data_IF_707700296562
#
_entry.id   IF_707700296562
#
_cell.length_a   1.000
_cell.length_b   1.000
_cell.length_c   1.000
_cell.angle_alpha   90.00
_cell.angle_beta   90.00
_cell.angle_gamma   90.00
#
_symmetry.space_group_name_H-M   'P 1'
#
loop_
_entity.id
_entity.type
_entity.pdbx_description
1 polymer ?
#
# COMPACT_ATOMS: atom_id res chain seq x y z
N UNK A 1 29.73 4.17 5.12
CA UNK A 1 30.11 5.47 4.34
C UNK A 1 28.56 5.78 4.87
N UNK A 2 28.44 6.56 5.82
CA UNK A 2 27.14 7.87 5.77
C UNK A 2 26.30 8.05 5.05
N UNK A 3 25.42 7.79 4.24
CA UNK A 3 24.60 8.55 3.30
C UNK A 3 23.91 9.36 4.00
N UNK A 4 24.16 11.07 3.73
CA UNK A 4 23.20 11.87 4.26
C UNK A 4 22.13 11.85 3.61
N UNK A 5 20.89 12.01 4.46
CA UNK A 5 19.78 12.05 3.70
C UNK A 5 19.39 13.39 3.63
N UNK A 6 18.97 13.49 2.06
CA UNK A 6 18.65 15.18 1.42
C UNK A 6 17.25 15.96 2.50
N UNK A 7 17.52 16.96 2.44
CA UNK A 7 16.89 17.91 3.37
C UNK A 7 15.51 17.60 2.90
N UNK A 8 14.22 17.31 4.04
CA UNK A 8 13.15 16.69 3.50
C UNK A 8 12.27 18.34 3.58
N UNK A 9 11.55 18.94 2.43
CA UNK A 9 10.89 19.58 2.52
C UNK A 9 11.14 20.63 1.11
N UNK A 10 10.32 20.03 0.09
CA UNK A 10 10.06 21.05 -0.98
C UNK A 10 10.65 19.61 -2.38
N UNK A 11 10.13 18.36 -2.46
CA UNK A 11 10.60 17.43 -3.47
C UNK A 11 9.60 17.08 -4.16
N UNK A 12 8.59 18.01 -4.18
CA UNK A 12 7.38 17.39 -5.09
C UNK A 12 7.83 18.38 -6.48
N UNK A 13 7.58 17.65 -8.03
CA UNK A 13 7.74 18.00 -9.24
C UNK A 13 6.77 19.74 -9.18
N UNK A 14 7.42 20.39 -9.84
CA UNK A 14 7.05 21.71 -10.39
C UNK A 14 5.65 21.55 -11.00
N UNK A 15 4.97 20.49 -12.24
CA UNK A 15 4.00 20.40 -12.75
C UNK A 15 3.25 19.95 -11.92
N UNK A 16 3.50 19.27 -10.79
CA UNK A 16 2.64 18.57 -9.66
C UNK A 16 2.49 20.29 -8.68
N UNK A 17 3.01 20.89 -8.25
CA UNK A 17 2.43 22.04 -7.45
C UNK A 17 1.74 22.91 -8.02
N UNK A 18 1.84 23.42 -9.63
CA UNK A 18 1.24 23.96 -10.51
C UNK A 18 -0.57 23.44 -10.35
N UNK A 19 -0.47 22.21 -10.85
CA UNK A 19 -1.89 21.15 -10.36
C UNK A 19 -2.57 21.41 -9.22
N UNK A 20 -1.61 20.92 -8.23
CA UNK A 20 -2.25 21.16 -7.01
C UNK A 20 -2.62 22.36 -6.47
N UNK A 21 -1.72 23.60 -6.59
CA UNK A 21 -1.98 25.14 -6.55
C UNK A 21 -3.81 25.31 -7.26
N UNK A 22 -3.84 25.27 -8.60
CA UNK A 22 -5.09 25.15 -9.06
C UNK A 22 -6.25 24.09 -8.70
N UNK A 23 -5.97 23.06 -8.31
CA UNK A 23 -7.46 22.26 -7.82
C UNK A 23 -7.27 22.82 -6.25
N UNK A 24 -6.67 23.29 -5.56
CA UNK A 24 -7.12 23.94 -4.19
C UNK A 24 -7.83 25.47 -4.49
N UNK A 25 -8.09 25.84 -5.46
CA UNK A 25 -8.61 27.02 -6.07
C UNK A 25 -7.99 28.20 -5.20
N UNK A 26 -9.29 29.17 -5.54
CA UNK A 26 -9.33 30.86 -5.07
C UNK A 26 -10.36 31.27 -4.31
N UNK A 27 -10.74 31.94 -3.53
CA UNK A 27 -11.33 32.50 -2.75
C UNK A 27 -12.82 33.01 -3.83
N UNK A 28 -12.66 33.13 -4.95
CA UNK A 28 -13.38 33.10 -6.14
C UNK A 28 -14.05 32.47 -7.11
N UNK A 29 -13.25 31.32 -7.18
CA UNK A 29 -13.37 30.09 -8.02
C UNK A 29 -13.42 29.10 -7.51
N UNK A 30 -14.84 28.20 -7.95
CA UNK A 30 -14.81 26.74 -7.61
C UNK A 30 -13.41 26.14 -8.09
N UNK A 31 -12.39 25.10 -7.09
CA UNK A 31 -11.33 24.41 -7.51
C UNK A 31 -12.39 23.08 -8.11
N UNK A 32 -11.62 22.86 -9.30
CA UNK A 32 -12.40 21.33 -9.97
C UNK A 32 -10.98 20.56 -9.08
N UNK A 33 -11.45 18.84 -9.08
CA UNK A 33 -10.86 18.05 -8.31
C UNK A 33 -11.08 16.64 -9.31
N UNK A 34 -9.80 15.77 -9.85
CA UNK A 34 -9.64 14.78 -10.10
C UNK A 34 -9.83 13.64 -8.89
N UNK A 35 -10.43 12.46 -9.42
CA UNK A 35 -10.86 11.60 -8.42
C UNK A 35 -10.35 9.98 -9.34
N UNK A 36 -9.67 9.03 -8.65
CA UNK A 36 -10.33 7.65 -9.11
C UNK A 36 -11.27 6.95 -8.27
N UNK A 37 -11.76 7.47 -7.55
CA UNK A 37 -13.54 6.69 -7.01
C UNK A 37 -14.36 6.54 -7.91
N UNK A 38 -14.84 5.63 -7.99
CA UNK A 38 -16.12 5.30 -8.46
C UNK A 38 -17.36 5.98 -8.44
N UNK A 39 -18.24 6.48 -9.11
CA UNK A 39 -19.35 7.11 -8.66
C UNK A 39 -19.97 6.79 -7.69
N UNK A 40 -20.22 5.64 -7.24
CA UNK A 40 -20.70 5.30 -5.82
C UNK A 40 -19.61 5.16 -4.90
N UNK A 41 -18.40 5.22 -4.78
CA UNK A 41 -17.54 5.69 -3.72
C UNK A 41 -17.66 7.05 -3.60
N UNK A 42 -17.62 7.85 -4.54
CA UNK A 42 -17.31 9.28 -4.53
C UNK A 42 -18.63 9.52 -3.73
N UNK A 43 -19.98 8.77 -3.67
CA UNK A 43 -21.12 9.43 -3.02
C UNK A 43 -21.28 9.37 -1.66
N UNK A 44 -20.75 7.68 -1.60
CA UNK A 44 -20.57 7.06 0.13
C UNK A 44 -19.08 7.95 0.95
N UNK A 45 -18.17 8.27 -0.01
CA UNK A 45 -17.51 9.15 0.44
C UNK A 45 -17.71 10.64 0.93
N UNK A 46 -18.44 11.14 0.49
CA UNK A 46 -19.22 12.84 0.25
C UNK A 46 -20.19 11.84 2.02
N UNK A 47 -21.16 10.99 2.22
CA UNK A 47 -22.01 10.72 2.71
C UNK A 47 -21.32 10.60 4.32
N UNK A 48 -19.85 10.08 3.98
CA UNK A 48 -19.61 9.63 5.14
C UNK A 48 -18.76 11.16 5.72
N UNK A 49 -19.03 11.80 5.35
CA UNK A 49 -18.63 13.28 5.86
C UNK A 49 -16.95 14.20 5.24
N UNK A 50 -16.81 13.46 3.75
CA UNK A 50 -15.60 14.31 3.85
C UNK A 50 -15.99 14.28 1.90
N UNK A 51 -15.01 15.70 1.37
CA UNK A 51 -15.33 15.78 0.43
C UNK A 51 -13.48 15.22 -0.52
N UNK A 52 -13.65 14.96 -1.61
CA UNK A 52 -12.74 14.92 -2.32
C UNK A 52 -11.84 16.07 -2.64
N UNK A 53 -10.64 16.17 -2.69
CA UNK A 53 -9.92 16.83 -2.72
C UNK A 53 -8.95 17.14 -4.25
N UNK A 54 -8.82 16.30 -4.40
CA UNK A 54 -7.84 15.47 -5.70
C UNK A 54 -7.59 14.37 -5.83
N UNK A 55 -6.68 13.75 -6.86
CA UNK A 55 -6.36 12.93 -7.40
C UNK A 55 -4.61 13.23 -6.85
N UNK A 56 -4.17 12.50 -5.79
CA UNK A 56 -3.13 12.40 -5.22
C UNK A 56 -2.15 11.29 -5.92
N UNK A 57 -1.02 11.45 -6.20
CA UNK A 57 0.31 10.71 -7.12
C UNK A 57 1.69 10.74 -6.63
N UNK A 58 2.20 9.31 -6.15
CA UNK A 58 3.62 9.30 -5.62
C UNK A 58 4.38 8.29 -7.01
N UNK A 59 5.35 9.08 -7.19
CA UNK A 59 6.61 8.21 -8.54
C UNK A 59 8.05 8.18 -7.34
N UNK A 60 8.55 6.47 -7.67
CA UNK A 60 9.62 6.27 -7.25
C UNK A 60 10.40 5.25 -8.50
N UNK A 61 11.25 6.19 -9.29
CA UNK A 61 11.95 5.06 -9.95
C UNK A 61 13.34 4.14 -9.35
N UNK A 62 13.39 3.39 -8.71
CA UNK A 62 14.58 2.57 -7.67
C UNK A 62 15.46 2.01 -8.55
N UNK A 63 16.59 2.17 -8.70
CA UNK A 63 17.54 1.11 -9.21
C UNK A 63 17.59 -0.37 -7.74
N UNK A 64 17.35 -1.55 -8.65
CA UNK A 64 17.48 -2.70 -7.51
C UNK A 64 18.65 -3.43 -7.87
N UNK A 65 19.49 -3.26 -7.00
CA UNK A 65 21.12 -4.02 -7.07
C UNK A 65 20.88 -5.43 -6.83
N UNK A 66 21.80 -5.82 -7.48
CA UNK A 66 22.01 -7.52 -7.42
C UNK A 66 22.37 -8.07 -6.17
N UNK A 67 21.64 -9.23 -5.78
CA UNK A 67 21.98 -9.84 -4.46
C UNK A 67 22.43 -11.11 -4.91
N UNK A 68 23.71 -11.53 -4.54
CA UNK A 68 23.76 -12.94 -5.00
C UNK A 68 22.88 -14.36 -3.83
N UNK A 69 22.33 -14.83 -4.53
CA UNK A 69 21.05 -15.78 -3.47
C UNK A 69 22.17 -17.03 -3.39
N UNK A 70 22.10 -17.88 -2.26
CA UNK A 70 22.81 -18.94 -2.07
C UNK A 70 22.08 -20.12 -2.28
N UNK A 71 22.30 -20.71 -3.36
CA UNK A 71 22.37 -21.69 -4.61
C UNK A 71 21.21 -22.95 -3.54
N UNK A 72 22.10 -23.41 -2.20
CA UNK A 72 21.45 -24.43 -1.22
C UNK A 72 21.08 -24.10 -0.74
N UNK A 73 20.58 -22.73 0.09
CA UNK A 73 19.84 -22.87 1.08
C UNK A 73 18.83 -21.32 0.76
N UNK A 74 17.38 -21.79 1.54
CA UNK A 74 16.27 -20.98 1.87
C UNK A 74 16.49 -19.85 2.90
N UNK A 75 16.53 -18.50 2.09
CA UNK A 75 16.72 -17.28 2.91
C UNK A 75 16.22 -16.09 2.16
N UNK A 76 15.99 -15.31 3.26
CA UNK A 76 15.07 -13.83 3.09
C UNK A 76 16.36 -12.90 2.10
N UNK A 77 16.40 -12.16 1.01
CA UNK A 77 17.27 -11.47 0.20
C UNK A 77 16.90 -10.35 1.00
N UNK A 78 17.72 -9.88 1.81
CA UNK A 78 17.62 -8.72 2.87
C UNK A 78 17.47 -7.60 1.90
N UNK A 79 18.71 -7.41 1.33
CA UNK A 79 19.08 -6.07 0.11
C UNK A 79 17.82 -5.65 -0.93
N UNK A 80 17.35 -7.13 -1.47
CA UNK A 80 16.36 -6.96 -2.22
C UNK A 80 15.03 -6.36 -1.52
N UNK A 81 14.67 -7.25 -0.55
CA UNK A 81 13.62 -6.69 0.66
C UNK A 81 13.62 -5.01 1.07
N UNK A 82 14.41 -5.12 1.24
CA UNK A 82 15.02 -3.58 1.99
C UNK A 82 14.51 -2.52 0.86
N UNK A 83 15.45 -2.55 -0.43
CA UNK A 83 15.17 -1.91 -1.90
C UNK A 83 13.87 -2.03 -2.20
N UNK A 84 13.26 -2.81 -2.28
CA UNK A 84 12.06 -2.79 -2.46
C UNK A 84 10.64 -2.20 -1.58
N UNK A 85 11.04 -2.19 -0.07
CA UNK A 85 10.43 -1.53 0.68
C UNK A 85 10.53 0.00 0.54
N UNK A 86 11.59 0.32 0.47
CA UNK A 86 12.00 1.97 0.97
C UNK A 86 11.87 2.54 -0.64
N UNK A 87 11.25 1.69 -1.80
CA UNK A 87 10.84 2.22 -2.77
C UNK A 87 9.44 2.27 -3.00
N UNK A 88 8.77 1.49 -2.50
CA UNK A 88 7.33 2.43 -1.79
C UNK A 88 6.97 2.88 -0.99
N UNK A 89 8.30 3.18 0.32
CA UNK A 89 8.23 4.23 0.98
C UNK A 89 7.97 5.27 0.49
N UNK A 90 8.87 5.68 -0.49
CA UNK A 90 9.60 7.20 -0.96
C UNK A 90 8.03 7.02 -1.81
N UNK A 91 7.47 6.26 -2.85
CA UNK A 91 6.13 6.85 -3.62
C UNK A 91 5.33 7.11 -2.46
N UNK A 92 4.90 6.55 -1.32
CA UNK A 92 3.94 6.45 -0.50
C UNK A 92 4.18 8.63 0.16
N UNK A 93 5.55 8.89 0.28
CA UNK A 93 5.46 9.93 1.12
C UNK A 93 5.42 11.08 0.10
N UNK A 94 6.04 10.68 -1.22
CA UNK A 94 5.37 11.75 -2.02
C UNK A 94 3.85 12.17 -2.42
N UNK A 95 3.04 11.18 -2.46
CA UNK A 95 1.70 10.85 -2.74
C UNK A 95 1.15 12.05 -1.25
N UNK A 96 1.81 11.39 -0.07
CA UNK A 96 1.31 12.05 1.00
C UNK A 96 1.52 13.09 1.05
N UNK A 97 2.62 13.81 0.53
CA UNK A 97 3.34 15.60 0.26
C UNK A 97 2.25 15.95 -0.53
N UNK A 98 1.62 15.40 -1.57
CA UNK A 98 0.56 16.19 -2.51
C UNK A 98 -0.55 16.47 -1.53
N UNK A 99 -1.17 15.03 -1.30
CA UNK A 99 -2.04 15.36 -0.48
C UNK A 99 -2.25 16.46 0.95
N UNK A 100 -0.57 16.22 1.36
CA UNK A 100 -0.46 17.47 2.46
C UNK A 100 -0.80 18.96 1.62
N UNK A 101 -0.14 19.34 1.25
CA UNK A 101 -0.03 20.18 -0.14
C UNK A 101 -1.93 20.64 -0.96
N UNK A 102 -2.95 19.56 -1.03
CA UNK A 102 -4.45 19.33 -1.16
C UNK A 102 -4.90 19.92 0.35
N UNK A 103 -4.24 19.92 1.60
CA UNK A 103 -5.01 20.59 3.11
C UNK A 103 -5.91 19.01 3.12
N UNK A 104 -5.51 17.95 2.86
CA UNK A 104 -6.18 16.99 2.74
C UNK A 104 -6.33 15.80 4.48
N UNK A 105 -7.19 15.13 4.74
CA UNK A 105 -6.68 14.80 5.86
C UNK A 105 -6.59 13.48 5.99
N UNK A 106 -7.06 12.46 4.73
CA UNK A 106 -6.50 11.49 4.41
C UNK A 106 -6.67 11.22 2.88
N UNK A 107 -6.36 9.76 2.49
CA UNK A 107 -6.21 9.26 0.98
C UNK A 107 -6.90 8.11 0.99
N UNK A 108 -8.14 7.60 0.36
CA UNK A 108 -8.13 6.74 0.52
C UNK A 108 -8.44 6.04 -0.85
N UNK A 109 -8.43 4.94 -1.51
CA UNK A 109 -8.44 3.96 -2.45
C UNK A 109 -6.97 3.78 -3.00
N UNK A 110 -5.82 4.04 -1.88
CA UNK A 110 -4.70 3.80 -2.07
C UNK A 110 -4.48 2.53 -2.67
N UNK A 111 -3.50 2.60 -4.74
CA UNK A 111 -3.12 1.52 -4.63
C UNK A 111 -1.37 1.81 -5.20
N UNK A 112 -0.97 0.46 -5.05
CA UNK A 112 0.76 0.43 -4.68
C UNK A 112 0.97 -0.65 -6.15
N UNK A 113 1.45 0.31 -7.30
CA UNK A 113 1.99 -0.31 -8.42
C UNK A 113 3.51 -0.66 -8.53
N UNK A 114 3.75 -1.60 -8.94
CA UNK A 114 5.15 -2.01 -9.47
C UNK A 114 5.34 -1.70 -11.25
N UNK A 115 6.08 -1.47 -12.13
CA UNK A 115 6.21 -1.58 -13.04
C UNK A 115 7.65 -1.55 -13.39
N UNK A 116 8.01 -2.73 -14.48
CA UNK A 116 9.39 -2.60 -14.95
C UNK A 116 9.51 -2.37 -16.43
N UNK A 117 9.67 -1.41 -16.44
CA UNK A 117 10.10 -0.65 -17.79
C UNK A 117 11.18 -1.37 -18.40
N UNK A 118 10.79 -1.47 -19.60
CA UNK A 118 12.19 -2.04 -20.74
C UNK A 118 13.76 -1.45 -20.67
N UNK A 119 13.61 0.09 -19.90
CA UNK A 119 14.55 0.20 -20.26
C UNK A 119 15.68 0.19 -19.02
N UNK A 120 15.95 -0.90 -18.39
CA UNK A 120 16.93 -1.36 -17.63
C UNK A 120 16.74 -2.58 -16.77
N UNK A 121 17.24 -4.12 -16.87
CA UNK A 121 16.26 -5.34 -16.10
C UNK A 121 17.12 -4.35 -14.74
N UNK A 122 17.22 -3.69 -14.24
CA UNK A 122 17.71 -3.51 -12.97
C UNK A 122 16.51 -2.48 -12.71
N UNK A 123 15.82 -1.50 -13.59
CA UNK A 123 15.09 -0.45 -13.08
C UNK A 123 13.72 -1.02 -12.98
N UNK A 124 13.26 -0.43 -12.05
CA UNK A 124 11.52 -0.22 -11.30
C UNK A 124 10.83 0.74 -11.06
N UNK A 125 9.51 1.11 -11.83
CA UNK A 125 8.93 2.18 -10.97
C UNK A 125 7.78 1.68 -10.30
N UNK A 126 7.78 2.60 -9.04
CA UNK A 126 7.11 2.54 -8.23
C UNK A 126 5.61 3.20 -8.23
N UNK A 127 4.56 2.89 -8.46
CA UNK A 127 3.57 4.43 -7.98
C UNK A 127 2.28 3.93 -7.01
N UNK A 128 2.29 4.68 -6.58
CA UNK A 128 1.40 5.29 -5.11
C UNK A 128 0.34 6.06 -5.97
N UNK A 129 -1.04 5.75 -6.02
CA UNK A 129 -2.30 6.68 -6.63
C UNK A 129 -3.16 6.82 -5.42
N UNK A 130 -3.89 7.48 -5.04
CA UNK A 130 -4.96 7.71 -4.59
C UNK A 130 -6.01 8.64 -4.45
N UNK A 131 -7.33 8.88 -4.24
CA UNK A 131 -8.25 9.96 -3.88
C UNK A 131 -7.73 10.61 -2.15
N UNK A 132 -7.31 12.36 -2.16
CA UNK A 132 -7.28 12.59 -1.34
C UNK A 132 -8.70 13.40 -0.94
N UNK A 133 -9.15 13.31 0.31
CA UNK A 133 -10.26 13.65 0.95
C UNK A 133 -9.84 14.65 1.96
N UNK A 134 -11.09 15.48 2.25
CA UNK A 134 -10.77 16.52 3.90
C UNK A 134 -12.54 16.45 4.33
N UNK A 135 -12.05 16.46 5.54
CA UNK A 135 -13.60 16.03 6.36
C UNK A 135 -14.19 17.55 6.08
N UNK A 136 -15.66 17.86 6.48
CA UNK A 136 -16.32 19.19 5.92
C UNK A 136 -16.56 19.72 7.28
N UNK A 137 -16.50 19.15 8.53
CA UNK A 137 -17.01 19.52 9.74
C UNK A 137 -15.70 20.22 10.84
N UNK A 138 -15.10 20.61 9.98
CA UNK A 138 -13.28 20.98 10.48
C UNK A 138 -12.78 20.06 11.54
N UNK A 139 -13.73 18.72 11.87
CA UNK A 139 -12.75 17.38 12.54
C UNK A 139 -11.22 17.29 11.80
N UNK A 140 -10.19 17.00 12.31
CA UNK A 140 -9.23 16.90 12.01
C UNK A 140 -8.74 15.35 11.54
N UNK A 141 -8.96 14.65 10.70
CA UNK A 141 -8.55 12.94 10.54
C UNK A 141 -7.16 12.50 10.26
N UNK A 142 -6.07 13.77 10.22
CA UNK A 142 -4.79 13.16 10.58
C UNK A 142 -4.59 12.03 11.45
N UNK A 143 -3.17 11.15 11.04
CA UNK A 143 -2.63 10.13 11.83
C UNK A 143 -1.92 11.01 13.20
N UNK A 144 -1.26 9.63 14.12
CA UNK A 144 -0.56 10.35 14.90
C UNK A 144 0.50 10.80 14.66
N UNK A 145 0.98 10.81 13.65
CA UNK A 145 2.18 11.89 13.06
C UNK A 145 1.82 13.09 12.68
N UNK A 146 0.35 13.41 13.01
CA UNK A 146 0.08 14.59 12.17
C UNK A 146 -0.13 15.06 10.11
N UNK A 147 0.29 13.61 9.86
CA UNK A 147 0.18 13.43 8.14
C UNK A 147 -1.39 12.96 7.91
N UNK A 148 -1.76 13.26 7.03
CA UNK A 148 -2.81 12.15 5.79
C UNK A 148 -3.02 11.01 6.37
N UNK A 149 -3.93 10.80 6.69
CA UNK A 149 -4.05 8.56 7.23
C UNK A 149 -4.19 8.69 5.68
N UNK A 150 -3.13 7.07 5.45
CA UNK A 150 -3.53 6.45 4.10
C UNK A 150 -4.57 5.29 4.73
N UNK A 151 -5.40 4.53 3.01
CA UNK A 151 -6.21 3.73 3.30
C UNK A 151 -6.11 2.58 1.67
N UNK A 152 -5.68 1.94 2.09
CA UNK A 152 -5.88 1.05 0.40
C UNK A 152 -7.64 0.71 0.41
N UNK A 153 -8.39 0.90 1.28
CA UNK A 153 -10.23 0.62 0.98
C UNK A 153 -10.25 1.23 0.09
N UNK A 154 -11.15 0.66 -0.62
CA UNK A 154 -12.32 1.31 -1.37
C UNK A 154 -13.07 2.50 -0.82
N UNK A 155 -13.91 3.30 -1.30
CA UNK A 155 -14.62 4.77 -0.87
C UNK A 155 -15.76 4.04 -0.21
N UNK A 156 -15.82 2.58 -0.70
CA UNK A 156 -17.19 2.31 -0.52
C UNK A 156 -17.44 1.31 1.12
N UNK A 157 -16.13 0.55 0.98
CA UNK A 157 -15.48 0.16 2.48
C UNK A 157 -15.17 1.06 3.51
N UNK A 158 -14.15 2.64 3.35
CA UNK A 158 -14.22 3.53 4.03
C UNK A 158 -15.11 3.76 4.38
N UNK A 159 -16.23 4.32 3.87
CA UNK A 159 -18.00 4.80 4.40
C UNK A 159 -18.25 3.87 5.22
N UNK A 160 -18.53 2.39 4.97
CA UNK A 160 -18.75 1.11 5.94
C UNK A 160 -17.99 1.05 6.86
N UNK A 161 -16.74 1.22 7.11
CA UNK A 161 -15.42 1.35 8.50
C UNK A 161 -15.99 2.02 9.25
N UNK A 162 -16.39 3.82 8.68
CA UNK A 162 -16.57 4.92 9.44
C UNK A 162 -18.29 4.46 10.12
N UNK A 163 -19.08 4.22 8.92
CA UNK A 163 -20.21 4.12 10.12
C UNK A 163 -20.63 2.61 11.43
N UNK A 164 -19.72 1.81 11.00
CA UNK A 164 -19.79 0.65 12.25
C UNK A 164 -18.68 1.71 13.40
N UNK A 165 -18.19 2.68 13.42
CA UNK A 165 -17.61 3.35 14.25
C UNK A 165 -15.71 2.83 14.47
N UNK A 166 -15.31 2.76 13.15
CA UNK A 166 -13.85 2.29 13.05
C UNK A 166 -13.55 3.92 12.30
N UNK A 167 -11.68 3.89 12.41
CA UNK A 167 -11.21 4.99 11.32
C UNK A 167 -10.18 4.46 10.72
N UNK A 168 -9.67 4.41 9.59
CA UNK A 168 -8.47 4.30 8.91
C UNK A 168 -7.37 5.15 9.71
N UNK A 169 -6.15 4.99 10.45
CA UNK A 169 -4.98 5.57 10.67
C UNK A 169 -3.97 5.52 10.09
N UNK A 170 -3.63 4.58 8.72
CA UNK A 170 -2.72 4.67 7.80
C UNK A 170 -2.75 3.42 7.10
N UNK A 171 -2.10 3.00 6.11
CA UNK A 171 -1.82 1.76 5.11
C UNK A 171 -0.54 1.68 5.69
N UNK A 172 -0.93 0.16 5.74
CA UNK A 172 0.90 -0.80 6.63
C UNK A 172 1.07 -1.53 5.51
N UNK A 173 2.33 -2.18 5.56
CA UNK A 173 2.75 -2.87 4.92
C UNK A 173 3.86 -3.83 5.26
N UNK A 174 4.18 -4.72 4.37
CA UNK A 174 5.40 -5.73 4.75
C UNK A 174 5.24 -6.42 3.87
N UNK A 175 7.13 -6.31 3.57
CA UNK A 175 7.82 -7.04 2.10
C UNK A 175 9.09 -8.36 2.69
N UNK A 176 8.80 -9.27 1.65
CA UNK A 176 9.92 -9.85 2.18
C UNK A 176 10.20 -10.79 0.93
N UNK A 177 11.34 -10.69 0.07
CA UNK A 177 11.69 -11.41 -0.84
C UNK A 177 12.48 -12.40 -0.59
N UNK A 178 12.40 -13.44 -0.98
CA UNK A 178 12.67 -14.84 -0.56
C UNK A 178 13.42 -15.78 -1.39
N UNK A 179 14.43 -16.08 -1.53
CA UNK A 179 15.02 -17.11 -2.55
C UNK A 179 15.08 -18.72 -1.78
N UNK A 180 13.88 -19.37 -2.34
CA UNK A 180 13.71 -20.77 -2.29
C UNK A 180 15.35 -21.99 -2.84
N UNK A 181 15.85 -22.41 -2.71
CA UNK A 181 16.51 -23.46 -2.77
C UNK A 181 16.23 -24.34 -3.82
N UNK A 182 17.24 -25.30 -4.62
CA UNK A 182 17.18 -26.03 -5.68
C UNK A 182 16.98 -27.32 -5.32
N UNK A 183 16.51 -28.27 -5.38
CA UNK A 183 16.71 -29.76 -4.42
C UNK A 183 17.86 -30.24 -5.55
N UNK A 184 18.41 -30.71 -4.44
CA UNK A 184 19.85 -31.66 -5.10
C UNK A 184 19.21 -32.70 -5.97
N UNK A 185 20.29 -33.13 -6.59
CA UNK A 185 19.56 -34.12 -7.67
C UNK A 185 18.95 -35.46 -7.17
N UNK A 186 19.49 -35.71 -6.41
CA UNK A 186 19.12 -36.95 -5.51
C UNK A 186 18.00 -36.97 -4.92
N UNK A 187 17.54 -35.68 -4.50
CA UNK A 187 16.05 -35.50 -3.83
C UNK A 187 15.27 -35.52 -5.03
N UNK A 188 15.16 -34.96 -5.98
CA UNK A 188 14.74 -34.99 -7.25
C UNK A 188 14.33 -37.02 -7.60
N UNK A 189 15.62 -36.76 -8.06
CA UNK A 189 15.59 -38.41 -8.24
C UNK A 189 14.30 -39.22 -7.37
N UNK A 190 14.52 -39.36 -6.59
CA UNK A 190 14.11 -40.18 -5.16
C UNK A 190 12.46 -39.61 -5.41
N UNK A 191 11.40 -38.34 -5.60
CA UNK A 191 10.31 -38.01 -5.90
C UNK A 191 9.73 -38.67 -7.64
N UNK A 192 10.78 -38.54 -8.57
CA UNK A 192 10.14 -38.58 -9.65
C UNK A 192 9.16 -40.13 -9.83
N UNK A 193 7.85 -39.36 -10.51
CA UNK A 193 6.75 -40.54 -10.39
C UNK A 193 5.57 -40.49 -8.74
N UNK A 194 6.15 -39.68 -8.15
CA UNK A 194 5.07 -39.62 -7.02
C UNK A 194 4.40 -38.28 -6.24
N UNK A 195 3.61 -38.49 -6.48
CA UNK A 195 2.81 -36.63 -5.95
C UNK A 195 2.61 -37.01 -4.25
N UNK A 196 3.76 -36.12 -3.78
CA UNK A 196 4.09 -36.08 -2.76
C UNK A 196 4.44 -34.21 -2.18
N UNK A 197 3.61 -33.66 -1.04
CA UNK A 197 3.85 -32.38 -0.99
C UNK A 197 5.93 -32.15 -0.62
N UNK A 198 5.63 -30.96 -1.35
CA UNK A 198 7.27 -30.31 -1.13
C UNK A 198 7.08 -29.37 -0.25
N UNK A 199 7.93 -30.34 1.23
CA UNK A 199 7.56 -29.97 2.51
C UNK A 199 9.05 -28.79 2.70
N UNK A 200 9.69 -28.53 1.99
CA UNK A 200 11.11 -27.52 2.31
C UNK A 200 10.86 -26.29 1.38
N UNK A 201 10.06 -26.33 -0.03
CA UNK A 201 9.18 -25.68 -0.52
C UNK A 201 8.50 -24.49 0.28
N UNK A 202 7.30 -25.69 0.56
CA UNK A 202 5.93 -25.19 1.15
C UNK A 202 6.22 -24.47 2.86
N UNK A 203 7.42 -24.79 3.36
CA UNK A 203 7.79 -24.13 4.77
C UNK A 203 8.85 -22.90 4.65
N UNK A 204 9.37 -22.54 3.21
CA UNK A 204 9.84 -21.91 2.54
C UNK A 204 9.00 -20.45 2.73
N UNK A 205 8.28 -20.77 2.21
CA UNK A 205 7.07 -19.86 1.51
C UNK A 205 6.13 -19.38 2.40
N UNK A 206 5.67 -20.36 3.51
CA UNK A 206 5.23 -19.98 4.57
C UNK A 206 6.00 -19.40 5.37
N UNK A 207 7.38 -19.16 5.71
CA UNK A 207 7.86 -18.44 6.39
C UNK A 207 7.82 -17.20 6.15
N UNK A 208 8.47 -16.60 4.37
CA UNK A 208 8.47 -15.60 3.68
C UNK A 208 7.00 -14.96 4.07
N UNK A 209 5.97 -15.69 3.85
CA UNK A 209 4.51 -15.05 4.27
C UNK A 209 4.40 -14.47 5.35
N UNK A 210 4.58 -14.75 6.56
CA UNK A 210 4.59 -14.75 7.93
C UNK A 210 5.55 -13.57 8.07
N UNK A 211 6.68 -13.51 7.41
CA UNK A 211 7.61 -12.30 7.79
C UNK A 211 7.29 -11.12 7.47
N UNK A 212 6.44 -11.44 6.28
CA UNK A 212 5.55 -9.99 5.32
C UNK A 212 5.00 -9.39 6.50
N UNK A 213 4.01 -10.46 6.70
CA UNK A 213 2.41 -10.27 7.88
C UNK A 213 3.29 -9.61 9.12
N UNK A 214 4.66 -10.00 9.90
CA UNK A 214 4.50 -9.19 10.71
C UNK A 214 5.17 -7.88 10.42
N UNK A 215 6.10 -7.93 9.54
CA UNK A 215 6.96 -6.55 9.52
C UNK A 215 5.53 -5.81 9.53
N UNK A 216 4.16 -6.19 8.43
CA UNK A 216 2.91 -4.99 8.04
C UNK A 216 2.42 -4.84 9.47
N UNK A 217 2.11 -6.32 10.54
CA UNK A 217 1.78 -5.67 11.91
C UNK A 217 2.64 -4.91 12.51
N UNK A 218 4.43 -5.11 12.70
CA UNK A 218 4.58 -4.08 13.43
C UNK A 218 4.48 -2.60 12.81
N UNK A 219 4.37 -1.89 11.70
CA UNK A 219 4.06 -1.16 11.15
C UNK A 219 2.57 -0.37 11.95
N UNK A 220 1.25 -1.44 12.06
CA UNK A 220 0.01 -0.78 12.39
C UNK A 220 0.17 -0.62 14.18
N UNK A 221 1.44 -1.30 14.72
CA UNK A 221 1.84 -1.28 16.19
C UNK A 221 2.08 0.55 16.25
N UNK A 222 3.06 0.25 15.25
CA UNK A 222 3.68 1.80 15.62
C UNK A 222 2.80 3.01 14.94
N UNK A 223 1.35 2.50 14.45
CA UNK A 223 0.24 3.61 14.77
C UNK A 223 -0.79 3.63 15.70
N UNK A 224 -0.44 3.20 16.63
CA UNK A 224 -1.43 2.62 17.43
C UNK A 224 -2.56 2.13 17.28
N UNK A 225 -2.43 1.22 16.17
CA UNK A 225 -3.51 0.50 15.55
C UNK A 225 -4.27 -1.11 16.30
N UNK A 226 -5.45 -0.47 16.57
CA UNK A 226 -6.11 -2.17 17.01
C UNK A 226 -6.47 -3.37 15.94
N UNK A 227 -6.10 -3.35 14.92
CA UNK A 227 -6.32 -4.09 13.58
C UNK A 227 -5.67 -3.94 12.27
N UNK A 228 -5.94 -4.88 11.38
CA UNK A 228 -5.38 -4.40 9.82
C UNK A 228 -6.68 -5.03 9.52
N UNK A 229 -7.25 -4.04 8.08
CA UNK A 229 -8.24 -4.47 8.01
C UNK A 229 -8.10 -4.15 6.43
N UNK A 230 -8.64 -5.44 5.61
CA UNK A 230 -8.53 -5.23 3.95
C UNK A 230 -7.08 -5.81 3.74
N UNK A 231 -6.66 -6.59 4.71
CA UNK A 231 -5.18 -7.15 4.35
C UNK A 231 -4.93 -8.24 3.45
N UNK A 232 -4.23 -7.62 2.30
CA UNK A 232 -3.84 -8.68 1.57
C UNK A 232 -2.16 -9.23 1.24
N UNK A 233 -2.11 -10.52 0.75
CA UNK A 233 -0.69 -11.05 0.42
C UNK A 233 -0.73 -11.36 -0.82
N UNK A 234 0.20 -10.45 -1.68
CA UNK A 234 0.70 -10.61 -2.90
C UNK A 234 1.80 -10.97 -3.25
N UNK A 235 1.92 -12.52 -4.14
CA UNK A 235 3.01 -12.55 -4.65
C UNK A 235 3.28 -12.73 -6.11
N UNK A 236 4.52 -11.73 -6.16
CA UNK A 236 5.04 -11.68 -7.58
C UNK A 236 6.00 -11.99 -7.59
N UNK A 237 6.59 -12.79 -9.18
CA UNK A 237 7.99 -12.98 -9.41
C UNK A 237 8.76 -11.42 -10.46
N UNK A 238 9.59 -11.79 -9.78
CA UNK A 238 10.56 -10.26 -10.26
C UNK A 238 11.62 -10.32 -11.33
N UNK A 239 11.56 -11.36 -12.04
CA UNK A 239 12.49 -11.78 -12.82
C UNK A 239 14.01 -12.31 -12.68
N UNK A 240 14.48 -11.62 -10.96
CA UNK A 240 15.63 -11.86 -10.43
C UNK A 240 16.09 -13.45 -10.22
N UNK A 241 15.07 -14.66 -10.99
CA UNK A 241 15.92 -15.64 -11.12
C UNK A 241 14.45 -16.65 -10.76
N UNK A 242 14.07 -17.61 -11.49
CA UNK A 242 13.15 -18.23 -11.14
C UNK A 242 12.84 -19.00 -9.82
N UNK A 243 13.58 -19.00 -8.97
CA UNK A 243 13.80 -19.57 -7.45
C UNK A 243 13.50 -18.13 -6.20
N UNK A 244 13.34 -16.78 -6.68
CA UNK A 244 12.89 -15.43 -6.04
C UNK A 244 11.62 -14.94 -6.21
N UNK A 245 11.05 -14.88 -5.38
CA UNK A 245 9.55 -14.55 -4.96
C UNK A 245 9.39 -13.64 -4.11
N UNK A 246 8.91 -12.17 -4.51
CA UNK A 246 8.24 -11.22 -3.49
C UNK A 246 6.61 -11.87 -2.65
N UNK A 247 7.10 -11.90 -1.50
CA UNK A 247 5.50 -11.65 -0.66
C UNK A 247 5.79 -10.11 -0.17
N UNK A 248 4.47 -9.61 -0.65
CA UNK A 248 3.79 -8.46 -0.32
C UNK A 248 2.58 -8.49 0.72
N UNK A 249 2.67 -8.17 2.01
CA UNK A 249 1.74 -7.72 2.56
C UNK A 249 0.96 -6.26 2.53
N UNK A 250 0.00 -5.92 2.60
CA UNK A 250 -0.51 -4.74 2.68
C UNK A 250 -1.63 -4.63 3.31
N UNK A 251 -2.07 -3.58 3.99
CA UNK A 251 -3.46 -3.57 4.28
C UNK A 251 -4.20 -1.68 5.04
N UNK A 252 -5.19 -1.94 5.44
CA UNK A 252 -4.96 -0.81 6.36
C UNK A 252 -5.87 -0.66 7.80
N UNK A 253 -4.65 -0.32 8.56
CA UNK A 253 -4.51 0.23 10.35
C UNK A 253 -5.60 0.89 10.44
N UNK A 254 -6.52 0.50 11.71
CA UNK A 254 -7.60 1.14 12.05
C UNK A 254 -7.62 0.96 13.56
N UNK A 255 -8.80 1.91 14.36
CA UNK A 255 -8.71 2.31 15.38
C UNK A 255 -10.17 2.10 15.92
N UNK A 256 -11.17 2.39 16.84
CA UNK A 256 -11.99 2.43 17.36
C UNK A 256 -11.93 3.49 17.30
N UNK A 257 -13.49 4.53 17.12
CA UNK A 257 -14.05 5.66 18.00
C UNK A 257 -15.38 5.88 18.19
N UNK A 258 -15.84 4.45 18.86
CA UNK A 258 -16.80 4.62 19.35
C UNK A 258 -17.20 3.68 20.42
N UNK A 259 -17.80 3.91 21.53
CA UNK A 259 -17.45 2.25 22.55
C UNK A 259 -18.62 1.49 21.77
N UNK A 260 -19.41 1.30 21.33
CA UNK A 260 -20.82 0.54 20.56
C UNK A 260 -20.37 0.89 18.83
N UNK A 261 -20.31 -0.61 18.37
CA UNK A 261 -20.23 -0.28 17.31
C UNK A 261 -21.84 -0.70 16.61
N UNK A 262 -22.40 -0.26 16.27
CA UNK A 262 -23.72 -0.63 15.74
C UNK A 262 -23.83 -0.51 13.76
N UNK A 263 -23.68 -1.59 13.49
CA UNK A 263 -23.49 -2.30 11.94
C UNK A 263 -24.82 -2.34 11.63
N UNK A 264 -25.30 -1.71 10.64
CA UNK A 264 -26.85 -1.80 9.95
C UNK A 264 -26.89 -3.42 9.29
N UNK A 265 -28.35 -3.44 9.74
CA UNK A 265 -28.11 -5.18 9.01
C UNK A 265 -27.74 -5.00 7.31
N UNK A 266 -27.21 -5.98 6.94
CA UNK A 266 -27.05 -6.02 5.52
C UNK A 266 -28.56 -5.68 4.75
N UNK A 267 -28.69 -5.16 3.93
CA UNK A 267 -29.59 -5.46 2.46
C UNK A 267 -29.25 -5.73 1.50
N UNK A 268 -29.49 -7.19 1.50
CA UNK A 268 -29.89 -7.81 0.30
C UNK A 268 -30.13 -7.23 -1.22
N UNK A 269 -30.07 -6.78 -2.10
CA UNK A 269 -30.42 -5.80 -3.64
C UNK A 269 -29.78 -7.13 -4.49
N UNK A 270 -30.87 -7.50 -4.95
CA UNK A 270 -30.97 -7.98 -6.17
C UNK A 270 -30.77 -7.39 -7.70
N UNK A 271 -30.31 -6.48 -8.48
CA UNK A 271 -30.11 -6.14 -9.68
C UNK A 271 -30.89 -7.30 -10.58
N UNK A 272 -32.10 -6.97 -11.23
CA UNK A 272 -32.43 -7.65 -11.69
C UNK A 272 -32.21 -6.99 -13.36
N UNK A 273 -31.06 -7.61 -13.92
CA UNK A 273 -30.69 -7.35 -15.49
C UNK A 273 -31.55 -8.34 -16.17
N UNK A 274 -32.10 -7.67 -17.21
CA UNK A 274 -32.71 -8.32 -17.97
C UNK A 274 -31.63 -8.40 -19.69
#
# INVERSE_FOLDING_TARGET
MSQQMPPQGNDLPVHARERLTSMRGDAKHHALFTSDLSVNEFLLVREAGFDPVGLVVGSSIYHIGYQRANWSQNQEMEVLTQAMYHARELAMTRMEEEADALGADGIVGVRLEVTRHEWGEALAEFVAIGTAIRSRNGQHFRNTHGKPFTSDLSGQDFWTLLRAGYRPVGMVMGNCVYHVAHQGIGQWFSQVGRNVEMTNYTQALYDARELAMERMQSEAMSLNAQGVVGAQIIERSHGWGSHVIEFFAVGTAVISVADRHEIPAPSLSLLLND
#
